data_IF_117540760460
#
_entry.id   IF_117540760460
#
_cell.length_a   1.000
_cell.length_b   1.000
_cell.length_c   1.000
_cell.angle_alpha   90.00
_cell.angle_beta   90.00
_cell.angle_gamma   90.00
#
_symmetry.space_group_name_H-M   'P 1'
#
loop_
_entity.id
_entity.type
_entity.pdbx_description
1 polymer ?
#
# COMPACT_ATOMS: atom_id res chain seq x y z
N UNK A 1 9.93 -17.36 101.19
CA UNK A 1 8.29 -17.05 100.51
C UNK A 1 8.93 -16.27 99.84
N UNK A 2 9.09 -16.53 98.74
CA UNK A 2 10.04 -15.01 97.49
C UNK A 2 9.28 -15.17 96.32
N UNK A 3 8.50 -14.16 95.98
CA UNK A 3 7.80 -13.90 94.91
C UNK A 3 8.67 -13.02 94.35
N UNK A 4 8.43 -14.26 92.57
CA UNK A 4 9.30 -13.42 91.70
C UNK A 4 8.22 -12.52 90.54
N UNK A 5 9.04 -11.48 90.15
CA UNK A 5 8.19 -10.80 88.91
C UNK A 5 8.23 -11.14 87.72
N UNK A 6 6.74 -10.84 87.15
CA UNK A 6 6.10 -11.11 86.19
C UNK A 6 6.97 -10.44 85.02
N UNK A 7 7.81 -10.47 84.09
CA UNK A 7 7.89 -9.70 82.61
C UNK A 7 7.29 -10.00 82.23
N UNK A 8 7.00 -8.20 81.73
CA UNK A 8 6.23 -7.88 80.41
C UNK A 8 6.63 -8.27 79.10
N UNK A 9 6.15 -8.66 78.39
CA UNK A 9 6.65 -8.92 76.56
C UNK A 9 5.84 -7.65 75.95
N UNK A 10 6.87 -6.99 75.65
CA UNK A 10 6.41 -5.77 75.00
C UNK A 10 6.50 -6.15 72.90
N UNK A 11 5.57 -6.45 72.74
CA UNK A 11 5.21 -6.75 71.35
C UNK A 11 5.37 -5.90 70.00
N UNK A 12 6.04 -5.35 69.67
CA UNK A 12 6.85 -4.33 69.25
C UNK A 12 5.73 -4.62 67.51
N UNK A 13 4.89 -4.04 67.45
CA UNK A 13 4.06 -3.76 66.18
C UNK A 13 5.23 -3.23 64.94
N UNK A 14 5.81 -3.89 63.72
CA UNK A 14 6.57 -3.73 62.98
C UNK A 14 5.66 -2.60 61.56
N UNK A 15 5.19 -1.86 61.28
CA UNK A 15 4.16 -1.13 60.38
C UNK A 15 5.28 -1.37 59.06
N UNK A 16 4.99 -2.20 58.21
CA UNK A 16 5.44 -2.46 56.87
C UNK A 16 4.47 -0.95 55.84
N UNK A 17 5.62 -0.24 55.66
CA UNK A 17 4.71 1.00 54.61
C UNK A 17 5.41 0.29 53.38
N UNK A 18 4.34 0.17 52.99
CA UNK A 18 4.08 -0.48 51.53
C UNK A 18 3.80 0.53 50.37
N UNK A 19 5.24 1.04 49.92
CA UNK A 19 5.71 2.27 48.85
C UNK A 19 4.92 1.52 47.58
N UNK A 20 3.17 1.80 47.10
CA UNK A 20 2.61 2.04 45.95
C UNK A 20 3.62 2.75 44.96
N UNK A 21 4.69 1.42 44.20
CA UNK A 21 4.98 2.89 43.10
C UNK A 21 3.88 2.59 41.72
N UNK A 22 3.10 3.48 41.60
CA UNK A 22 1.86 3.73 40.88
C UNK A 22 2.83 4.13 39.67
N UNK A 23 3.31 3.38 38.87
CA UNK A 23 3.81 3.39 37.25
C UNK A 23 2.48 4.05 36.55
N UNK A 24 2.43 5.97 36.59
CA UNK A 24 1.78 6.15 35.32
C UNK A 24 2.09 6.01 33.95
N UNK A 25 1.73 5.25 33.24
CA UNK A 25 1.84 4.61 32.27
C UNK A 25 1.18 6.09 31.62
N UNK A 26 2.39 6.87 30.96
CA UNK A 26 1.94 8.05 30.09
C UNK A 26 1.52 7.50 28.82
N UNK A 27 0.15 7.59 29.05
CA UNK A 27 -0.84 7.41 27.94
C UNK A 27 -0.04 8.42 26.70
N UNK A 28 0.08 7.62 25.02
CA UNK A 28 0.53 7.93 24.41
C UNK A 28 -0.15 9.30 24.08
N UNK A 29 -0.50 10.40 23.78
CA UNK A 29 -1.34 11.38 23.73
C UNK A 29 -2.65 10.90 22.04
N UNK A 30 -3.76 10.73 22.71
CA UNK A 30 -4.52 10.29 21.66
C UNK A 30 -5.00 11.20 21.02
N UNK A 31 -4.09 11.12 19.48
CA UNK A 31 -4.60 12.08 17.93
C UNK A 31 -6.09 12.02 18.19
N UNK A 32 -6.70 13.18 18.58
CA UNK A 32 -7.87 13.74 18.28
C UNK A 32 -8.28 12.88 16.56
N UNK A 33 -9.57 12.18 17.28
CA UNK A 33 -9.84 12.05 15.54
C UNK A 33 -9.64 13.09 14.50
N UNK A 34 -9.05 12.70 13.19
CA UNK A 34 -8.14 13.24 12.39
C UNK A 34 -9.88 12.78 11.46
N UNK A 35 -10.57 14.09 11.18
CA UNK A 35 -11.72 13.92 10.24
C UNK A 35 -11.04 13.04 9.08
N UNK A 36 -11.76 11.68 8.80
CA UNK A 36 -11.36 10.69 8.09
C UNK A 36 -10.98 11.77 6.25
N UNK A 37 -10.53 12.18 5.80
CA UNK A 37 -10.18 13.06 4.47
C UNK A 37 -10.92 11.75 3.69
N UNK A 38 -11.19 12.33 2.40
CA UNK A 38 -11.49 11.54 1.23
C UNK A 38 -10.09 10.74 0.63
N UNK A 39 -9.93 10.07 0.03
CA UNK A 39 -9.10 9.37 -0.91
C UNK A 39 -8.69 10.48 -1.13
N UNK A 40 -7.04 10.48 -1.49
CA UNK A 40 -6.61 11.01 -2.53
C UNK A 40 -6.73 10.76 -4.09
N UNK A 41 -6.46 11.45 -4.72
CA UNK A 41 -6.95 11.27 -6.35
C UNK A 41 -5.67 11.75 -7.24
N UNK A 42 -4.86 12.56 -6.73
CA UNK A 42 -3.73 13.33 -7.78
C UNK A 42 -2.74 11.69 -7.78
N UNK A 43 -1.71 11.99 -9.01
CA UNK A 43 -0.76 10.69 -9.42
C UNK A 43 0.42 11.81 -9.73
N UNK A 44 0.25 13.33 -10.00
CA UNK A 44 0.86 14.40 -10.59
C UNK A 44 1.98 14.26 -9.34
N UNK A 45 3.82 14.89 -9.98
CA UNK A 45 4.55 15.08 -8.47
C UNK A 45 3.77 16.41 -7.92
N UNK A 46 4.28 16.06 -6.83
CA UNK A 46 3.85 17.30 -5.80
C UNK A 46 5.38 17.73 -5.19
N UNK A 47 5.68 19.25 -5.22
CA UNK A 47 6.44 19.97 -4.57
C UNK A 47 6.13 20.76 -3.68
N UNK A 48 6.98 20.88 -2.40
CA UNK A 48 6.19 21.54 -1.50
C UNK A 48 7.46 22.23 -0.86
N UNK A 49 7.67 23.83 -0.23
CA UNK A 49 8.57 24.21 0.33
C UNK A 49 8.45 24.47 1.81
N UNK A 50 9.65 24.03 2.25
CA UNK A 50 9.94 23.68 3.98
C UNK A 50 10.22 24.97 4.43
N UNK A 51 9.73 24.97 6.01
CA UNK A 51 10.31 26.22 6.93
C UNK A 51 11.86 26.51 6.96
N UNK A 52 12.64 25.02 6.94
CA UNK A 52 13.82 25.37 7.35
C UNK A 52 14.34 23.90 7.29
N UNK A 53 15.67 23.50 7.78
CA UNK A 53 16.39 22.43 7.74
C UNK A 53 15.65 21.03 8.74
N UNK A 54 15.06 20.11 8.01
CA UNK A 54 14.57 19.13 9.04
C UNK A 54 15.47 18.14 9.28
N UNK A 55 15.47 17.23 10.82
CA UNK A 55 16.10 16.52 11.19
C UNK A 55 15.31 15.23 11.38
N UNK A 56 15.47 14.22 10.23
CA UNK A 56 14.47 13.22 10.90
C UNK A 56 14.74 12.60 11.70
N UNK A 57 13.61 12.53 12.92
CA UNK A 57 13.43 11.54 14.36
C UNK A 57 13.02 10.02 13.96
N UNK A 58 11.69 10.07 13.13
CA UNK A 58 10.62 8.88 13.48
C UNK A 58 10.13 9.21 11.94
N UNK A 59 10.07 7.14 12.20
CA UNK A 59 8.75 7.63 10.54
C UNK A 59 8.01 6.47 10.89
N UNK A 60 6.71 6.57 11.14
CA UNK A 60 5.59 5.85 11.52
C UNK A 60 3.85 6.02 10.42
N UNK A 61 4.06 4.59 10.01
CA UNK A 61 2.33 4.33 9.10
C UNK A 61 1.17 3.86 10.41
N UNK A 62 0.52 4.20 9.77
CA UNK A 62 -1.24 3.76 10.18
C UNK A 62 -2.24 3.82 8.96
N UNK A 63 -3.04 3.12 9.05
CA UNK A 63 -4.67 2.44 8.30
C UNK A 63 -5.71 3.40 8.71
N UNK A 64 -6.18 4.49 7.68
CA UNK A 64 -7.43 5.21 7.53
C UNK A 64 -8.49 4.24 6.91
N UNK A 65 -9.82 4.96 6.89
CA UNK A 65 -10.75 4.13 6.29
C UNK A 65 -10.51 4.18 4.69
N UNK A 66 -10.13 5.05 4.23
CA UNK A 66 -9.43 5.48 2.63
C UNK A 66 -8.26 5.77 2.41
N UNK A 67 -7.72 5.37 2.69
CA UNK A 67 -5.86 5.57 2.45
C UNK A 67 -4.76 4.94 3.68
N UNK A 68 -3.80 4.77 3.05
CA UNK A 68 -2.79 4.49 4.45
C UNK A 68 -1.83 6.18 4.19
N UNK A 69 -1.60 5.99 5.92
CA UNK A 69 -0.74 6.99 6.06
C UNK A 69 0.78 6.95 6.47
N UNK A 70 1.25 7.58 6.45
CA UNK A 70 3.40 7.51 6.09
C UNK A 70 3.07 9.38 7.23
N UNK A 71 3.89 9.16 8.09
CA UNK A 71 4.39 10.19 9.04
C UNK A 71 6.09 10.67 9.03
N UNK A 72 6.63 11.09 8.20
CA UNK A 72 8.04 11.43 8.50
C UNK A 72 7.99 12.81 9.79
N UNK A 73 8.71 12.42 11.07
CA UNK A 73 8.54 13.32 12.02
C UNK A 73 9.97 14.18 12.04
N UNK A 74 10.16 15.64 11.78
CA UNK A 74 11.29 16.33 11.97
C UNK A 74 11.93 17.07 13.08
N UNK A 75 12.84 17.42 13.53
CA UNK A 75 12.68 18.43 14.32
C UNK A 75 14.14 19.98 13.51
N UNK A 76 13.62 20.69 14.41
CA UNK A 76 14.55 22.11 13.64
C UNK A 76 13.72 23.00 12.28
N UNK A 77 12.76 22.03 11.81
CA UNK A 77 12.14 22.99 10.70
C UNK A 77 11.64 21.55 10.01
N UNK A 78 10.83 22.19 9.08
CA UNK A 78 10.07 21.32 8.13
C UNK A 78 10.78 21.43 6.88
N UNK A 79 11.26 20.26 6.27
CA UNK A 79 11.76 20.24 4.98
C UNK A 79 11.11 20.68 4.09
N UNK A 80 12.24 21.35 2.25
CA UNK A 80 11.04 21.35 1.43
C UNK A 80 10.93 19.35 0.94
N UNK A 81 9.96 19.35 -0.08
CA UNK A 81 9.96 18.31 -0.38
C UNK A 81 9.71 17.64 -2.11
N UNK A 82 10.46 16.96 -2.91
CA UNK A 82 9.14 16.36 -3.60
C UNK A 82 9.12 15.07 -3.66
N UNK A 83 7.75 14.52 -3.63
CA UNK A 83 7.92 13.18 -4.16
C UNK A 83 6.67 13.07 -5.40
N UNK A 84 7.06 11.64 -5.77
CA UNK A 84 6.59 11.41 -7.33
C UNK A 84 6.88 9.91 -7.07
N UNK A 85 6.27 9.20 -8.19
CA UNK A 85 6.26 8.35 -8.79
C UNK A 85 7.70 7.58 -9.79
N UNK A 86 8.52 7.13 -9.16
CA UNK A 86 9.69 6.76 -9.70
C UNK A 86 10.35 5.32 -8.74
N UNK A 87 11.68 5.53 -9.57
CA UNK A 87 12.33 4.58 -8.65
C UNK A 87 13.42 5.09 -7.52
N UNK A 88 13.49 4.27 -6.55
CA UNK A 88 14.05 4.70 -5.53
C UNK A 88 15.79 4.44 -5.89
N UNK A 89 16.49 5.07 -5.52
CA UNK A 89 18.13 4.89 -5.91
C UNK A 89 18.91 5.12 -4.52
N UNK A 90 19.99 4.51 -4.41
CA UNK A 90 21.60 4.41 -3.61
C UNK A 90 21.83 6.12 -3.91
N UNK A 91 21.63 6.86 -3.27
CA UNK A 91 22.67 8.27 -3.48
C UNK A 91 24.34 7.85 -3.51
N UNK A 92 24.28 7.29 -2.89
CA UNK A 92 26.43 6.81 -3.30
C UNK A 92 26.73 6.04 -4.46
N UNK A 93 25.82 5.41 -5.14
CA UNK A 93 26.09 4.25 -6.22
C UNK A 93 25.00 4.57 -7.27
N UNK A 94 24.09 5.20 -7.34
CA UNK A 94 22.79 5.44 -8.30
C UNK A 94 21.92 3.87 -8.70
N UNK A 95 22.67 3.21 -7.53
CA UNK A 95 21.49 1.76 -8.00
C UNK A 95 20.15 1.67 -7.66
N UNK A 96 19.46 1.31 -8.13
CA UNK A 96 17.98 1.12 -7.97
C UNK A 96 17.52 0.06 -6.56
N UNK A 97 16.82 0.61 -5.85
CA UNK A 97 16.62 -0.08 -4.58
C UNK A 97 15.10 -0.52 -4.71
N UNK A 98 14.81 -1.86 -4.86
CA UNK A 98 13.75 -2.34 -4.96
C UNK A 98 13.18 -2.57 -3.72
N UNK A 99 11.65 -1.98 -3.98
CA UNK A 99 10.39 -1.98 -3.06
C UNK A 99 9.56 -2.98 -3.38
N UNK A 100 8.91 -3.62 -1.98
CA UNK A 100 8.11 -4.62 -1.89
C UNK A 100 6.37 -4.02 -2.78
N UNK A 101 6.27 -4.34 -3.50
CA UNK A 101 5.19 -4.14 -4.50
C UNK A 101 5.51 -3.53 -6.27
N UNK A 102 4.19 -3.59 -6.72
CA UNK A 102 4.43 -2.79 -8.03
C UNK A 102 4.63 -1.59 -8.68
N UNK A 103 4.56 -0.90 -7.57
CA UNK A 103 4.43 0.65 -7.53
C UNK A 103 5.48 1.33 -6.58
N UNK A 104 6.29 2.18 -6.93
CA UNK A 104 7.29 3.31 -6.07
C UNK A 104 6.96 4.59 -5.72
N UNK A 105 6.71 5.07 -4.83
CA UNK A 105 6.23 6.61 -4.39
C UNK A 105 7.68 6.97 -3.59
N UNK A 106 8.63 7.70 -4.42
CA UNK A 106 9.59 8.39 -3.79
C UNK A 106 9.56 9.93 -3.28
N UNK A 107 9.78 9.71 -2.16
CA UNK A 107 9.75 11.34 -1.32
C UNK A 107 10.69 11.75 -1.12
N UNK A 108 11.70 12.80 -1.91
CA UNK A 108 12.93 13.37 -1.15
C UNK A 108 12.62 14.63 -0.82
N UNK A 109 13.06 14.70 0.63
CA UNK A 109 13.02 15.86 1.19
C UNK A 109 14.60 16.64 1.06
N UNK A 110 14.81 17.98 1.11
CA UNK A 110 16.07 18.73 1.44
C UNK A 110 15.57 20.26 1.42
N UNK A 111 16.40 21.10 2.44
CA UNK A 111 17.51 20.24 2.92
C UNK A 111 16.97 19.58 4.47
N UNK A 112 16.83 18.16 4.42
CA UNK A 112 16.85 17.09 5.62
C UNK A 112 18.43 16.62 5.83
N UNK A 113 18.35 16.04 7.01
CA UNK A 113 19.04 15.28 7.21
C UNK A 113 18.40 13.72 8.40
N UNK A 114 19.32 12.55 8.68
CA UNK A 114 18.97 11.92 9.21
C UNK A 114 19.93 11.67 10.47
N UNK A 115 20.81 12.16 10.39
CA UNK A 115 21.64 12.28 11.22
C UNK A 115 21.74 13.65 11.99
N UNK A 116 22.74 14.36 13.63
CA UNK A 116 22.72 15.21 14.09
C UNK A 116 23.83 16.19 13.29
N UNK A 117 23.81 17.19 13.03
CA UNK A 117 25.10 17.81 11.80
C UNK A 117 26.03 18.09 12.75
N UNK A 118 26.09 18.33 13.67
CA UNK A 118 27.26 18.32 14.58
C UNK A 118 28.31 17.07 15.26
N UNK A 119 27.58 16.49 15.21
CA UNK A 119 27.99 15.09 15.97
C UNK A 119 28.26 13.90 14.71
N UNK A 120 27.42 14.04 13.86
CA UNK A 120 27.49 12.88 13.09
C UNK A 120 26.90 11.42 13.19
N UNK A 121 26.10 11.83 14.42
CA UNK A 121 25.54 10.54 15.28
C UNK A 121 23.76 10.54 14.74
N UNK A 122 23.52 9.39 14.45
CA UNK A 122 22.27 8.82 13.20
C UNK A 122 21.49 9.21 14.04
N UNK A 123 20.32 10.22 13.73
CA UNK A 123 19.39 10.46 14.64
C UNK A 123 17.63 9.72 13.92
N UNK A 124 18.17 9.05 12.97
CA UNK A 124 17.20 7.85 12.41
C UNK A 124 18.26 7.42 11.20
N UNK A 125 17.96 5.66 11.52
CA UNK A 125 19.03 4.78 10.64
C UNK A 125 18.23 4.71 9.31
N UNK A 126 18.83 5.26 8.24
CA UNK A 126 18.38 4.80 7.19
C UNK A 126 18.21 3.60 6.39
N UNK A 127 19.31 2.34 6.91
CA UNK A 127 18.96 1.01 6.33
C UNK A 127 17.60 -0.03 7.62
N UNK A 128 17.25 1.69 7.80
CA UNK A 128 15.88 0.93 8.40
C UNK A 128 14.80 0.19 7.23
N UNK A 129 14.06 -0.54 7.09
CA UNK A 129 13.32 -1.46 6.63
C UNK A 129 11.39 -1.41 7.01
N UNK A 130 10.69 -0.56 7.07
CA UNK A 130 9.98 -1.01 7.60
C UNK A 130 8.92 -1.86 6.76
N UNK A 131 8.11 -2.50 7.27
CA UNK A 131 6.84 -3.77 6.45
C UNK A 131 5.57 -3.41 7.04
N UNK A 132 5.20 -2.42 6.86
CA UNK A 132 3.59 -2.31 7.70
C UNK A 132 2.36 -3.21 7.06
N UNK A 133 2.74 -3.68 5.83
CA UNK A 133 1.48 -4.84 5.19
C UNK A 133 0.05 -4.06 5.43
N UNK A 134 0.25 -2.96 5.13
CA UNK A 134 -0.93 -2.12 4.91
C UNK A 134 -1.84 -2.13 3.87
N UNK A 135 -3.18 -2.19 3.29
CA UNK A 135 -3.69 -2.33 2.54
C UNK A 135 -3.32 -2.00 0.89
N UNK A 136 -2.39 -0.29 1.16
CA UNK A 136 -1.79 -0.05 -0.26
C UNK A 136 -0.02 0.40 0.30
N UNK A 137 0.12 0.79 1.25
CA UNK A 137 1.66 0.55 1.62
C UNK A 137 2.03 -0.94 2.04
N UNK A 138 3.12 -1.26 1.42
CA UNK A 138 3.80 -2.52 1.58
C UNK A 138 4.99 -2.33 2.56
N UNK A 139 5.89 -2.28 1.80
CA UNK A 139 7.14 -1.58 2.63
C UNK A 139 7.62 0.34 2.15
N UNK A 140 8.58 0.54 3.09
CA UNK A 140 9.37 1.78 3.28
C UNK A 140 11.13 1.19 3.36
N UNK A 141 11.82 1.73 2.82
CA UNK A 141 13.28 2.02 2.82
C UNK A 141 13.54 3.12 2.65
N UNK A 142 15.49 3.78 2.44
CA UNK A 142 15.61 4.86 2.43
C UNK A 142 16.66 4.35 1.66
N UNK A 143 17.42 5.85 0.24
CA UNK A 143 17.96 5.81 -0.32
C UNK A 143 19.08 6.46 -0.50
N UNK A 144 19.19 7.58 0.69
CA UNK A 144 20.59 8.53 1.27
C UNK A 144 19.89 9.23 2.23
N UNK A 145 21.25 9.55 2.44
CA UNK A 145 21.16 11.00 3.80
C UNK A 145 22.63 11.29 3.81
N UNK A 146 22.76 12.30 2.42
CA UNK A 146 23.69 12.57 1.89
C UNK A 146 23.78 13.83 1.87
N UNK A 147 24.36 15.07 1.84
CA UNK A 147 24.53 16.49 0.98
C UNK A 147 22.87 17.08 1.98
N UNK A 148 22.67 17.06 2.51
CA UNK A 148 21.16 17.89 2.93
C UNK A 148 19.96 17.27 2.33
N UNK A 149 19.96 16.01 1.50
CA UNK A 149 18.98 15.32 1.07
C UNK A 149 18.93 14.00 1.60
N UNK A 150 17.97 13.82 2.25
CA UNK A 150 16.91 12.36 2.47
C UNK A 150 16.08 11.88 1.87
N UNK A 151 16.24 10.61 1.54
CA UNK A 151 15.15 9.92 0.50
C UNK A 151 14.74 8.91 1.22
N UNK A 152 13.23 8.58 0.62
CA UNK A 152 12.89 7.33 1.04
C UNK A 152 11.81 7.06 0.03
N UNK A 153 11.63 5.85 -0.36
CA UNK A 153 10.37 5.12 -1.59
C UNK A 153 9.65 4.31 -0.07
N UNK A 154 8.27 4.56 -0.88
CA UNK A 154 7.34 3.79 -0.81
C UNK A 154 6.69 2.65 -1.61
N UNK A 155 7.18 1.70 -1.07
CA UNK A 155 6.32 0.53 -2.29
C UNK A 155 4.70 0.10 -1.93
N UNK A 156 4.31 0.16 -3.07
CA UNK A 156 2.88 0.34 -2.97
C UNK A 156 2.38 -0.80 -3.74
N UNK A 157 1.16 -1.44 -3.37
CA UNK A 157 0.12 -2.52 -4.21
C UNK A 157 -0.23 -2.41 -5.65
N UNK A 158 -0.33 -0.92 -5.77
CA UNK A 158 -0.60 -0.24 -6.46
C UNK A 158 0.10 1.06 -7.06
N UNK A 159 -0.30 1.59 -8.09
CA UNK A 159 -0.30 3.20 -8.47
C UNK A 159 -1.65 3.87 -8.39
N UNK A 160 -1.83 4.35 -7.37
CA UNK A 160 -2.59 5.14 -6.42
C UNK A 160 -2.81 6.49 -6.37
N UNK A 161 -3.79 7.32 -6.30
CA UNK A 161 -4.29 8.82 -5.87
C UNK A 161 -3.08 8.70 -4.49
N UNK A 162 -1.97 10.20 -4.51
CA UNK A 162 -1.69 10.37 -3.10
C UNK A 162 -1.79 11.64 -2.95
N UNK A 163 -1.61 12.49 -0.86
CA UNK A 163 -1.27 13.54 -1.12
C UNK A 163 -0.43 14.26 -0.37
N UNK A 164 0.09 15.02 0.09
CA UNK A 164 1.22 15.50 1.60
C UNK A 164 0.35 16.73 1.83
N UNK A 165 0.65 16.18 3.44
CA UNK A 165 0.32 17.61 4.10
C UNK A 165 1.67 17.97 4.57
N UNK A 166 1.29 19.07 4.89
CA UNK A 166 2.97 20.42 6.04
C UNK A 166 2.49 20.39 7.19
N UNK A 167 2.81 19.70 8.37
CA UNK A 167 1.85 19.76 9.59
C UNK A 167 3.27 20.67 10.69
N UNK A 168 2.99 21.34 11.30
CA UNK A 168 3.41 22.12 12.47
C UNK A 168 3.41 21.63 13.67
N UNK A 169 4.23 21.59 14.67
CA UNK A 169 3.79 21.46 16.35
C UNK A 169 3.67 20.19 16.77
N UNK A 170 4.39 19.22 16.53
CA UNK A 170 6.18 19.08 15.73
C UNK A 170 5.94 19.49 14.29
N UNK A 171 6.95 19.35 13.68
CA UNK A 171 7.03 19.43 12.32
C UNK A 171 7.02 17.87 11.68
N UNK A 172 6.32 18.24 10.36
CA UNK A 172 6.13 16.56 10.18
C UNK A 172 5.82 17.01 8.58
N UNK A 173 5.99 15.79 7.68
CA UNK A 173 5.61 15.33 6.39
C UNK A 173 4.82 14.71 6.52
N UNK A 174 3.47 14.33 5.81
CA UNK A 174 2.58 13.48 5.90
C UNK A 174 1.94 12.92 4.56
N UNK A 175 2.38 11.77 4.08
CA UNK A 175 1.81 11.25 3.00
C UNK A 175 1.03 10.18 3.40
N UNK A 176 -0.84 10.37 2.65
CA UNK A 176 -1.22 9.81 2.64
C UNK A 176 -1.66 8.99 0.85
N UNK A 177 -1.68 7.78 1.02
CA UNK A 177 -1.59 7.11 -0.25
C UNK A 177 -3.19 6.21 -0.14
N UNK A 178 -4.06 6.89 -1.41
CA UNK A 178 -5.21 6.25 -1.62
C UNK A 178 -5.20 4.65 -1.47
N UNK A 179 -6.22 3.81 -0.45
CA UNK A 179 -7.04 2.47 -1.05
C UNK A 179 -7.55 2.80 -2.09
N UNK A 180 -6.75 1.31 -3.08
CA UNK A 180 -7.59 0.99 -4.14
C UNK A 180 -9.29 1.14 -4.02
N UNK A 181 -10.28 2.04 -4.70
CA UNK A 181 -11.51 1.50 -4.72
C UNK A 181 -11.96 0.23 -4.58
N UNK A 182 -12.30 -0.56 -3.62
CA UNK A 182 -12.85 -1.96 -3.27
C UNK A 182 -14.02 -1.42 -4.24
N UNK A 183 -14.05 -1.92 -5.66
CA UNK A 183 -15.97 -1.69 -6.41
C UNK A 183 -15.99 -2.69 -5.64
N UNK A 184 -17.55 -2.43 -4.92
CA UNK A 184 -18.64 -3.90 -4.48
C UNK A 184 -18.41 -4.60 -5.93
N UNK A 185 -18.63 -5.72 -4.98
CA UNK A 185 -18.91 -6.82 -6.01
C UNK A 185 -20.50 -6.79 -6.78
N UNK A 186 -20.68 -6.49 -7.95
CA UNK A 186 -21.90 -6.92 -8.76
C UNK A 186 -21.84 -8.06 -9.66
N UNK A 187 -23.36 -7.96 -10.59
CA UNK A 187 -23.30 -8.74 -11.23
C UNK A 187 -23.66 -8.16 -12.64
N UNK A 188 -23.59 -6.86 -12.73
CA UNK A 188 -23.98 -6.00 -14.36
C UNK A 188 -22.65 -5.72 -15.21
N UNK A 189 -22.55 -5.63 -16.12
CA UNK A 189 -21.96 -5.06 -17.42
C UNK A 189 -20.60 -4.56 -16.72
N UNK A 190 -19.72 -4.76 -17.24
CA UNK A 190 -18.60 -3.79 -17.18
C UNK A 190 -17.86 -3.21 -17.76
N UNK A 191 -17.49 -1.96 -18.36
CA UNK A 191 -16.43 -1.27 -19.97
C UNK A 191 -15.46 -0.73 -18.64
N UNK A 192 -14.28 -0.96 -19.60
CA UNK A 192 -13.02 -0.34 -19.43
C UNK A 192 -12.27 -0.32 -20.25
N UNK A 193 -11.63 0.90 -20.07
CA UNK A 193 -10.05 1.03 -21.02
C UNK A 193 -10.46 1.78 -22.59
N UNK A 194 -9.68 1.52 -23.37
CA UNK A 194 -10.57 1.89 -25.24
C UNK A 194 -9.67 2.75 -25.78
N UNK A 195 -8.33 3.14 -25.39
CA UNK A 195 -7.09 3.60 -26.00
C UNK A 195 -6.35 3.10 -27.06
N UNK A 196 -5.82 1.64 -26.30
CA UNK A 196 -4.64 0.97 -26.81
C UNK A 196 -5.09 0.00 -28.61
N UNK A 197 -3.66 0.44 -28.86
CA UNK A 197 -3.35 -0.45 -30.46
C UNK A 197 -2.40 -1.59 -29.64
N UNK A 198 -2.53 -2.60 -30.10
CA UNK A 198 -1.62 -3.87 -30.31
C UNK A 198 -1.51 -4.45 -28.60
N UNK A 199 -2.57 -4.82 -28.11
CA UNK A 199 -2.46 -5.55 -26.76
C UNK A 199 -2.03 -7.22 -26.96
N UNK A 200 -0.93 -7.39 -26.53
CA UNK A 200 -1.08 -8.91 -25.96
C UNK A 200 -1.09 -9.07 -24.89
N UNK A 201 -1.69 -10.20 -24.98
CA UNK A 201 -2.08 -11.13 -23.36
C UNK A 201 -1.29 -11.85 -23.23
N UNK A 202 0.01 -11.16 -22.24
CA UNK A 202 0.92 -12.32 -22.07
C UNK A 202 0.83 -13.85 -21.24
N UNK A 203 -0.07 -13.64 -20.64
CA UNK A 203 -0.46 -14.59 -19.48
C UNK A 203 -1.80 -14.46 -18.51
N UNK A 204 -2.33 -15.64 -17.90
CA UNK A 204 -3.37 -15.49 -17.22
C UNK A 204 -2.68 -16.23 -15.63
N UNK A 205 -3.36 -15.72 -14.55
CA UNK A 205 -2.75 -15.96 -13.73
C UNK A 205 -4.08 -15.90 -12.90
N UNK A 206 -4.25 -17.07 -11.70
CA UNK A 206 -5.28 -17.41 -10.67
C UNK A 206 -5.06 -17.09 -8.92
N UNK A 207 -5.78 -16.88 -8.16
CA UNK A 207 -5.03 -16.32 -7.26
C UNK A 207 -6.33 -16.40 -5.99
N UNK A 208 -6.77 -17.34 -4.61
CA UNK A 208 -7.76 -17.59 -3.72
C UNK A 208 -7.33 -16.46 -2.70
N UNK A 209 -8.43 -16.00 -2.78
CA UNK A 209 -8.34 -14.33 -1.51
C UNK A 209 -9.44 -15.01 -0.62
N UNK A 210 -9.38 -14.03 0.76
CA UNK A 210 -10.98 -14.65 1.51
C UNK A 210 -11.97 -13.76 1.16
N UNK A 211 -12.86 -14.77 0.68
CA UNK A 211 -14.31 -14.50 -0.04
C UNK A 211 -14.36 -14.01 -1.96
N UNK A 212 -12.98 -14.24 -2.45
CA UNK A 212 -13.37 -14.38 -3.37
C UNK A 212 -11.96 -15.21 -3.96
N UNK A 213 -12.19 -15.57 -5.40
CA UNK A 213 -10.99 -15.47 -6.58
C UNK A 213 -10.84 -14.84 -7.28
N UNK A 214 -9.83 -14.47 -7.62
CA UNK A 214 -9.10 -13.46 -8.46
C UNK A 214 -8.31 -13.73 -10.09
N UNK A 215 -8.91 -13.39 -10.79
CA UNK A 215 -8.28 -13.77 -12.32
C UNK A 215 -7.06 -12.80 -12.88
N UNK A 216 -6.49 -12.92 -13.48
CA UNK A 216 -5.30 -11.59 -13.90
C UNK A 216 -5.21 -12.14 -15.10
N UNK A 217 -4.78 -11.28 -15.99
CA UNK A 217 -4.55 -10.88 -17.42
C UNK A 217 -3.52 -10.29 -17.23
N UNK A 218 -2.43 -10.59 -17.87
CA UNK A 218 -1.16 -9.89 -17.95
C UNK A 218 -1.02 -8.67 -19.79
N UNK A 219 -1.22 -8.11 -19.72
CA UNK A 219 -1.15 -6.86 -20.50
C UNK A 219 0.08 -6.78 -21.03
N UNK A 220 0.60 -6.76 -22.23
CA UNK A 220 2.10 -6.22 -23.21
C UNK A 220 2.02 -4.88 -22.98
N UNK A 221 1.07 -3.97 -22.51
CA UNK A 221 1.11 -2.65 -23.12
C UNK A 221 0.86 -1.91 -21.81
N UNK A 222 1.42 -0.32 -21.80
CA UNK A 222 0.74 0.22 -21.07
C UNK A 222 -0.63 1.05 -20.97
N UNK A 223 -1.39 0.93 -21.56
CA UNK A 223 -2.40 0.90 -21.95
C UNK A 223 -3.55 0.00 -21.89
N UNK A 224 -4.49 0.01 -21.49
CA UNK A 224 -5.64 -0.76 -21.54
C UNK A 224 -6.91 -0.66 -22.32
N UNK A 225 -6.96 -1.87 -23.86
CA UNK A 225 -7.33 -1.53 -24.48
C UNK A 225 -9.12 -1.86 -23.90
N UNK A 226 -10.04 -1.45 -25.27
CA UNK A 226 -11.55 -1.24 -24.66
C UNK A 226 -11.78 -3.03 -24.20
N UNK A 227 -11.81 -3.22 -22.44
CA UNK A 227 -12.60 -4.65 -22.35
C UNK A 227 -13.56 -4.24 -21.67
N UNK A 228 -14.61 -5.50 -22.25
CA UNK A 228 -16.05 -5.83 -21.28
C UNK A 228 -16.13 -7.16 -20.51
N UNK A 229 -16.60 -6.99 -19.48
CA UNK A 229 -16.73 -7.90 -18.56
C UNK A 229 -18.66 -7.90 -18.08
N UNK A 230 -18.68 -9.10 -18.32
CA UNK A 230 -20.29 -9.53 -18.11
C UNK A 230 -20.82 -11.09 -17.64
N UNK A 231 -21.66 -11.41 -17.49
CA UNK A 231 -22.22 -12.30 -17.29
C UNK A 231 -22.56 -13.10 -18.82
N UNK A 232 -22.63 -14.19 -19.18
CA UNK A 232 -23.55 -14.48 -20.36
C UNK A 232 -24.92 -14.95 -20.08
N UNK A 233 -26.02 -14.35 -20.51
CA UNK A 233 -27.43 -14.77 -20.13
C UNK A 233 -27.43 -15.44 -20.26
N UNK A 234 -28.13 -16.27 -19.01
CA UNK A 234 -28.70 -17.23 -17.91
C UNK A 234 -27.64 -18.34 -17.90
N UNK A 235 -26.19 -18.06 -18.00
CA UNK A 235 -24.95 -18.87 -17.68
C UNK A 235 -24.42 -18.78 -15.70
N UNK A 236 -23.81 -19.38 -15.71
CA UNK A 236 -22.06 -19.75 -14.66
C UNK A 236 -20.99 -18.72 -15.54
N UNK A 237 -21.26 -18.69 -16.88
CA UNK A 237 -20.21 -18.29 -17.37
C UNK A 237 -19.78 -16.66 -17.71
N UNK A 238 -18.81 -15.95 -17.11
CA UNK A 238 -18.16 -14.87 -17.35
C UNK A 238 -17.14 -15.03 -18.47
N UNK A 239 -17.74 -13.58 -19.06
CA UNK A 239 -17.01 -13.19 -20.13
C UNK A 239 -16.33 -12.26 -20.01
N UNK A 240 -15.00 -12.15 -20.38
CA UNK A 240 -13.69 -11.12 -20.60
C UNK A 240 -13.69 -10.96 -21.82
N UNK A 241 -13.94 -9.95 -22.45
CA UNK A 241 -14.15 -9.47 -23.99
C UNK A 241 -13.02 -8.32 -23.98
N UNK A 242 -12.25 -8.65 -25.01
CA UNK A 242 -10.72 -7.39 -25.45
C UNK A 242 -11.34 -6.99 -26.76
N UNK A 243 -11.18 -5.47 -27.31
CA UNK A 243 -11.43 -5.25 -28.22
C UNK A 243 -10.77 -4.08 -28.20
N UNK A 244 -10.60 -3.69 -29.84
CA UNK A 244 -9.87 -2.05 -29.80
C UNK A 244 -9.74 -1.91 -31.63
N UNK A 245 -9.21 -1.26 -32.08
CA UNK A 245 -8.76 -0.88 -33.37
C UNK A 245 -7.44 -1.09 -33.42
N UNK A 246 -7.31 -2.23 -34.15
CA UNK A 246 -5.62 -3.10 -34.25
C UNK A 246 -5.15 -3.64 -33.06
N UNK A 247 -6.26 -4.13 -32.07
CA UNK A 247 -5.74 -5.22 -31.42
C UNK A 247 -5.58 -6.34 -31.89
N UNK A 248 -4.15 -7.62 -32.31
CA UNK A 248 -3.80 -8.63 -32.42
C UNK A 248 -3.85 -9.12 -30.86
N UNK A 249 -4.86 -9.37 -30.33
CA UNK A 249 -5.13 -9.83 -28.68
C UNK A 249 -4.43 -11.40 -29.29
N UNK A 250 -3.02 -11.71 -29.51
CA UNK A 250 -2.41 -12.62 -29.12
C UNK A 250 -2.16 -13.08 -27.73
N UNK A 251 -3.00 -14.37 -27.72
CA UNK A 251 -3.07 -14.89 -26.50
C UNK A 251 -1.61 -16.26 -26.84
N UNK A 252 -0.48 -15.85 -25.70
CA UNK A 252 0.36 -16.87 -25.30
C UNK A 252 0.10 -17.94 -24.41
N UNK A 253 -0.23 -18.84 -24.94
CA UNK A 253 -0.61 -19.83 -23.58
C UNK A 253 -1.38 -20.79 -24.35
N UNK A 254 -1.98 -22.08 -23.64
CA UNK A 254 -3.16 -23.01 -24.13
C UNK A 254 -4.20 -22.22 -23.80
N UNK A 255 -5.10 -22.61 -24.99
CA UNK A 255 -6.60 -21.83 -25.10
C UNK A 255 -7.59 -22.40 -24.14
N UNK A 256 -7.18 -23.56 -23.29
CA UNK A 256 -8.32 -24.07 -22.32
C UNK A 256 -7.66 -24.17 -20.89
N UNK A 257 -7.21 -23.98 -19.81
CA UNK A 257 -6.91 -23.85 -18.67
C UNK A 257 -8.03 -23.89 -17.89
N UNK A 258 -7.36 -25.26 -16.84
CA UNK A 258 -8.40 -24.97 -15.56
C UNK A 258 -7.36 -24.78 -14.52
N UNK A 259 -8.80 -24.17 -13.61
CA UNK A 259 -8.10 -23.18 -12.24
C UNK A 259 -8.50 -24.41 -10.93
N UNK A 260 -9.39 -24.85 -11.29
CA UNK A 260 -9.97 -26.18 -9.61
C UNK A 260 -10.13 -25.08 -8.52
N UNK A 261 -10.18 -23.23 -8.61
CA UNK A 261 -10.62 -23.04 -7.42
C UNK A 261 -12.36 -22.90 -7.30
N UNK A 262 -12.18 -22.55 -5.88
CA UNK A 262 -13.94 -22.36 -5.31
C UNK A 262 -14.68 -21.93 -6.32
N UNK A 263 -14.42 -20.79 -7.11
CA UNK A 263 -15.46 -19.71 -7.74
C UNK A 263 -14.65 -19.55 -8.79
N UNK A 264 -13.71 -19.79 -9.36
CA UNK A 264 -13.73 -19.92 -11.39
C UNK A 264 -12.44 -21.43 -11.21
N UNK A 265 -13.87 -21.90 -12.13
CA UNK A 265 -13.43 -23.23 -12.49
C UNK A 265 -11.97 -23.07 -13.30
N UNK A 266 -12.66 -22.45 -14.67
CA UNK A 266 -11.78 -22.59 -16.38
C UNK A 266 -11.76 -21.33 -16.85
N UNK A 267 -11.13 -21.09 -17.67
CA UNK A 267 -11.13 -20.72 -18.73
C UNK A 267 -10.64 -20.83 -20.37
N UNK A 268 -11.48 -20.74 -21.35
CA UNK A 268 -11.55 -20.82 -22.41
C UNK A 268 -11.51 -19.62 -23.71
N UNK A 269 -10.36 -19.67 -24.77
CA UNK A 269 -10.34 -18.47 -25.36
C UNK A 269 -10.79 -18.51 -27.02
N UNK A 270 -11.55 -17.18 -27.13
CA UNK A 270 -12.29 -17.75 -28.85
C UNK A 270 -10.95 -15.72 -28.77
N UNK A 271 -10.61 -16.13 -30.41
CA UNK A 271 -9.65 -15.33 -30.87
C UNK A 271 -9.92 -15.06 -32.48
N UNK A 272 -10.84 -13.77 -33.17
CA UNK A 272 -11.54 -13.41 -33.84
C UNK A 272 -10.43 -12.72 -34.88
N UNK A 273 -10.58 -12.90 -35.95
CA UNK A 273 -9.85 -12.44 -37.23
C UNK A 273 -10.17 -10.80 -37.60
N UNK A 274 -10.82 -10.09 -36.35
CA UNK A 274 -10.82 -8.61 -36.42
C UNK A 274 -9.98 -8.03 -35.25
N UNK A 275 -9.42 -8.71 -34.64
CA UNK A 275 -8.44 -8.73 -33.56
C UNK A 275 -9.53 -8.38 -31.77
N UNK A 276 -10.24 -8.59 -32.24
CA UNK A 276 -10.97 -9.08 -30.68
C UNK A 276 -10.45 -10.70 -29.87
N UNK A 277 -10.60 -10.64 -29.17
CA UNK A 277 -10.29 -12.32 -28.50
C UNK A 277 -11.58 -11.94 -26.98
N UNK A 278 -11.70 -12.89 -26.89
CA UNK A 278 -12.32 -13.31 -25.47
C UNK A 278 -12.04 -14.55 -24.52
N UNK A 279 -12.27 -14.38 -23.47
CA UNK A 279 -11.86 -15.30 -22.41
C UNK A 279 -12.92 -15.29 -21.73
N UNK A 280 -13.92 -16.88 -22.18
CA UNK A 280 -14.72 -17.43 -21.47
C UNK A 280 -14.56 -18.47 -20.44
N UNK A 281 -14.72 -17.67 -18.81
CA UNK A 281 -14.44 -18.23 -17.34
C UNK A 281 -15.58 -18.61 -16.79
N UNK A 282 -15.59 -20.10 -16.56
CA UNK A 282 -16.57 -20.95 -16.33
C UNK A 282 -15.94 -20.97 -14.72
N UNK A 283 -17.06 -19.99 -13.86
CA UNK A 283 -17.56 -19.83 -12.43
C UNK A 283 -18.57 -20.95 -11.97
N UNK A 284 -18.44 -21.51 -11.04
CA UNK A 284 -19.54 -21.95 -9.77
C UNK A 284 -20.62 -22.09 -10.00
N UNK A 285 -20.84 -20.54 -9.72
CA UNK A 285 -22.23 -19.53 -9.98
C UNK A 285 -22.03 -18.43 -10.07
N UNK A 286 -23.11 -17.61 -10.26
CA UNK A 286 -23.54 -16.35 -11.34
C UNK A 286 -23.19 -15.35 -9.68
N UNK A 287 -21.88 -15.10 -9.17
CA UNK A 287 -21.85 -14.07 -8.08
C UNK A 287 -21.19 -12.90 -8.91
N UNK A 288 -21.33 -11.81 -8.06
CA UNK A 288 -20.62 -10.67 -8.07
C UNK A 288 -19.43 -10.65 -8.75
N UNK A 289 -18.92 -10.05 -9.46
CA UNK A 289 -17.72 -9.66 -9.73
C UNK A 289 -17.27 -8.46 -9.80
N UNK A 290 -16.07 -8.02 -9.83
CA UNK A 290 -15.39 -6.58 -9.90
C UNK A 290 -14.63 -6.76 -10.63
N UNK A 291 -14.18 -5.60 -11.39
CA UNK A 291 -13.16 -5.49 -12.53
C UNK A 291 -12.55 -3.96 -12.00
N UNK A 292 -10.67 -4.41 -12.32
CA UNK A 292 -9.72 -3.48 -11.98
C UNK A 292 -8.79 -3.32 -12.95
N UNK A 293 -7.86 -2.53 -13.17
CA UNK A 293 -6.70 -2.32 -13.57
C UNK A 293 -5.45 -2.03 -12.60
N UNK A 294 -4.43 -2.77 -13.02
CA UNK A 294 -3.08 -2.41 -12.18
C UNK A 294 -1.74 -2.00 -13.22
N UNK A 295 -1.27 -1.44 -12.90
CA UNK A 295 0.14 -0.55 -13.51
C UNK A 295 0.99 -1.05 -13.41
N UNK A 296 1.83 -0.90 -14.71
CA UNK A 296 3.72 -1.34 -13.86
C UNK A 296 3.64 -2.80 -13.48
N UNK A 297 3.73 -4.00 -14.20
CA UNK A 297 3.54 -4.00 -15.77
C UNK A 297 1.66 -3.96 -15.50
N UNK A 298 0.99 -3.25 -16.81
CA UNK A 298 -0.35 -3.15 -16.67
C UNK A 298 -0.92 -4.85 -16.90
N UNK A 299 -2.08 -4.96 -16.11
CA UNK A 299 -2.80 -5.98 -15.88
C UNK A 299 -4.27 -5.43 -15.74
N UNK A 300 -5.00 -6.45 -16.42
CA UNK A 300 -6.65 -6.40 -15.95
C UNK A 300 -6.55 -7.46 -14.69
N UNK A 301 -7.34 -7.39 -14.02
CA UNK A 301 -7.71 -8.15 -12.67
C UNK A 301 -9.23 -8.19 -12.94
N UNK A 302 -9.99 -9.66 -12.39
CA UNK A 302 -11.46 -9.51 -12.04
C UNK A 302 -11.27 -10.29 -11.19
N UNK A 303 -11.90 -10.16 -9.95
CA UNK A 303 -12.38 -10.56 -8.91
C UNK A 303 -13.37 -11.18 -9.02
N UNK A 304 -13.96 -12.75 -8.75
CA UNK A 304 -15.49 -13.62 -8.56
C UNK A 304 -15.60 -13.78 -7.01
N UNK A 305 -16.89 -12.74 -6.22
CA UNK A 305 -16.80 -13.46 -5.07
C UNK A 305 -17.62 -14.90 -5.21
N UNK A 306 -17.43 -15.66 -3.86
CA UNK A 306 -18.23 -16.55 -3.54
C UNK A 306 -19.60 -16.76 -2.78
#
# INVERSE_FOLDING_TARGET
>A
MRITPLRAVALTVAVAATVALTLTASAAGAESPATDLPAPTNTATIVGTGTGAGTLVNVRTGRHAAYDRTVFDFVGGTPGYRIEYGTLVSGGTGDAIGLAGPADLVAVFNPAFAHDIDTGASTFPISTVLNPQLPTLRQIKFGEDFEAYVSAGLGLADRVGFRVLQLHQPDRVVIDVAHQPTQPFGTEATWLGGAAADTVIGGVRTGMHPGYDRLVFDLGTAEVPLVFVAYRLNTSTLVVGFSGQNVPAVVNGPRTVDFGLPQLRSLSWSVYDNGTASAFVTTASRHGFRVMVLYEPTRLVVDAAY
#
